data_IF_009736584980
#
_entry.id   IF_009736584980
#
_cell.length_a   1.000
_cell.length_b   1.000
_cell.length_c   1.000
_cell.angle_alpha   90.00
_cell.angle_beta   90.00
_cell.angle_gamma   90.00
#
_symmetry.space_group_name_H-M   'P 1'
#
loop_
_entity.id
_entity.type
_entity.pdbx_description
1 polymer ?
#
# COMPACT_ATOMS: atom_id res chain seq x y z
N UNK A 1 -11.09 -17.85 -9.59
CA UNK A 1 -9.93 -17.33 -11.24
C UNK A 1 -9.08 -16.13 -9.99
N UNK A 2 -7.78 -16.26 -9.79
CA UNK A 2 -7.37 -15.37 -9.23
C UNK A 2 -7.60 -14.04 -10.31
N UNK A 3 -7.87 -13.09 -9.21
CA UNK A 3 -7.72 -11.37 -9.93
C UNK A 3 -6.79 -10.85 -9.71
N UNK A 4 -6.45 -9.63 -10.68
CA UNK A 4 -4.99 -8.85 -10.32
C UNK A 4 -5.84 -7.02 -10.37
N UNK A 5 -5.85 -6.56 -9.14
CA UNK A 5 -6.30 -5.07 -8.94
C UNK A 5 -5.04 -4.54 -9.17
N UNK A 6 -5.16 -3.21 -9.46
CA UNK A 6 -4.06 -1.87 -9.51
C UNK A 6 -4.96 -0.84 -8.41
N UNK A 7 -4.17 -0.26 -7.42
CA UNK A 7 -4.53 0.95 -6.92
C UNK A 7 -3.80 1.84 -6.73
N UNK A 8 -3.56 3.14 -6.70
CA UNK A 8 -2.28 4.36 -6.19
C UNK A 8 -2.37 4.79 -4.79
N UNK A 9 -1.42 5.19 -4.22
CA UNK A 9 -1.17 5.67 -2.91
C UNK A 9 -0.20 7.15 -2.96
N UNK A 10 -0.24 7.83 -1.71
CA UNK A 10 0.69 8.73 -1.40
C UNK A 10 1.85 7.91 -0.73
N UNK A 11 2.99 7.82 -1.50
CA UNK A 11 4.12 8.15 -0.36
C UNK A 11 4.56 9.03 0.63
N UNK A 12 5.73 8.58 1.70
CA UNK A 12 6.31 9.52 2.30
C UNK A 12 6.46 10.80 1.45
N UNK A 13 7.52 10.61 0.62
CA UNK A 13 7.79 11.96 -0.18
C UNK A 13 7.07 12.23 -1.30
N UNK A 14 5.47 12.36 -1.76
CA UNK A 14 4.69 13.26 -2.39
C UNK A 14 4.58 14.67 -1.62
N UNK A 15 4.53 14.52 -0.41
CA UNK A 15 4.57 16.08 0.47
C UNK A 15 6.00 16.21 0.76
N UNK A 16 6.26 17.71 0.73
CA UNK A 16 7.31 18.39 1.49
C UNK A 16 7.63 17.61 2.98
N UNK A 17 6.42 17.81 3.56
CA UNK A 17 6.54 17.35 4.78
C UNK A 17 7.12 15.87 5.44
N UNK A 18 6.56 14.91 4.32
CA UNK A 18 6.95 13.57 4.30
C UNK A 18 8.44 13.72 3.65
N UNK A 19 9.15 14.29 3.11
CA UNK A 19 10.41 14.48 2.48
C UNK A 19 11.32 14.65 4.43
N UNK A 20 10.49 16.01 4.75
CA UNK A 20 11.59 16.03 5.89
C UNK A 20 11.10 14.86 6.91
N UNK A 21 10.33 14.23 7.16
CA UNK A 21 10.19 13.00 7.90
C UNK A 21 11.14 11.78 7.48
N UNK A 22 11.71 11.39 6.15
CA UNK A 22 12.05 10.41 5.94
C UNK A 22 13.81 10.89 6.10
N UNK A 23 14.28 12.05 6.11
CA UNK A 23 15.52 13.05 6.16
C UNK A 23 16.07 12.76 8.05
N UNK A 24 14.40 12.49 8.49
CA UNK A 24 14.90 12.28 10.53
C UNK A 24 14.96 11.63 10.53
N UNK A 25 13.89 10.40 9.94
CA UNK A 25 14.12 8.77 9.78
C UNK A 25 14.74 8.30 9.31
N UNK A 26 15.78 7.56 9.33
CA UNK A 26 16.57 6.30 8.55
C UNK A 26 15.67 5.36 8.35
N UNK A 27 14.65 4.78 8.91
CA UNK A 27 14.32 3.28 8.88
C UNK A 27 12.70 3.78 8.00
N UNK A 28 12.62 5.11 7.54
CA UNK A 28 11.10 5.41 7.09
C UNK A 28 11.58 5.36 5.33
N UNK A 29 11.30 4.26 4.46
CA UNK A 29 11.34 4.37 3.21
C UNK A 29 10.48 5.39 2.22
N UNK A 30 11.10 6.01 1.70
CA UNK A 30 10.65 7.34 0.48
C UNK A 30 9.19 6.69 -0.06
N UNK A 31 9.35 6.04 -0.34
CA UNK A 31 8.33 5.04 -0.69
C UNK A 31 6.87 4.36 0.02
N UNK A 32 7.29 4.55 1.27
CA UNK A 32 6.24 3.82 2.07
C UNK A 32 5.08 4.87 2.08
N UNK A 33 4.03 4.22 1.78
CA UNK A 33 2.98 5.14 2.38
C UNK A 33 2.42 6.11 3.86
N UNK A 34 2.52 6.98 3.47
CA UNK A 34 2.38 8.26 4.20
C UNK A 34 1.73 8.30 5.39
N UNK A 35 0.70 7.19 5.14
CA UNK A 35 -0.47 7.62 6.60
C UNK A 35 0.34 6.86 7.53
N UNK A 36 -0.67 6.80 8.73
CA UNK A 36 -0.17 6.64 9.98
C UNK A 36 -0.18 5.15 10.30
N UNK A 37 -1.17 4.34 9.58
CA UNK A 37 -1.66 2.73 9.75
C UNK A 37 -1.55 2.48 7.87
N UNK A 38 -0.08 2.43 7.92
CA UNK A 38 0.58 2.53 6.60
C UNK A 38 0.01 1.08 5.48
N UNK A 39 -0.56 1.24 4.27
CA UNK A 39 -1.19 0.63 3.58
C UNK A 39 -0.60 0.31 2.15
N UNK A 40 -0.53 -0.47 2.15
CA UNK A 40 0.10 -1.86 2.58
C UNK A 40 1.69 -1.32 2.91
N UNK A 41 1.36 -1.97 4.47
CA UNK A 41 2.41 -1.88 5.23
C UNK A 41 3.76 -2.71 4.89
N UNK A 42 4.52 -2.40 3.38
CA UNK A 42 6.09 -2.45 2.91
C UNK A 42 6.60 -3.24 3.22
N UNK A 43 6.86 -2.50 4.43
CA UNK A 43 8.03 -2.35 5.12
C UNK A 43 7.99 -3.86 5.83
N UNK A 44 7.22 -4.44 6.20
CA UNK A 44 7.30 -5.39 7.02
C UNK A 44 7.49 -7.02 5.85
N UNK A 45 7.78 -8.20 6.41
CA UNK A 45 7.90 -9.00 5.64
C UNK A 45 6.54 -9.74 5.11
N UNK A 46 5.50 -9.76 5.53
CA UNK A 46 4.38 -10.12 5.27
C UNK A 46 3.52 -8.53 5.33
N UNK A 47 3.14 -8.19 4.14
CA UNK A 47 2.14 -7.12 4.08
C UNK A 47 0.92 -7.15 4.36
N UNK A 48 0.31 -6.38 4.70
CA UNK A 48 -1.36 -6.80 5.30
C UNK A 48 -2.24 -5.60 3.99
N UNK A 49 -3.20 -5.90 3.51
CA UNK A 49 -4.53 -5.25 3.07
C UNK A 49 -5.42 -5.39 3.34
N UNK A 50 -6.00 -4.39 4.01
CA UNK A 50 -7.26 -4.29 4.71
C UNK A 50 -8.22 -3.36 4.31
N UNK A 51 -9.62 -2.59 4.81
CA UNK A 51 -10.10 -1.85 4.56
C UNK A 51 -9.97 -0.34 5.30
N UNK A 52 -9.01 -0.19 5.57
CA UNK A 52 -8.19 1.26 6.24
C UNK A 52 -8.61 2.10 5.62
N UNK A 53 -8.20 2.27 4.39
CA UNK A 53 -8.01 3.22 2.98
C UNK A 53 -9.18 3.53 2.65
N UNK A 54 -10.19 2.48 1.93
CA UNK A 54 -10.73 2.10 0.91
C UNK A 54 -12.06 1.68 1.52
N UNK A 55 -12.65 1.29 2.72
CA UNK A 55 -14.14 0.94 3.13
C UNK A 55 -14.20 -0.65 2.28
N UNK A 56 -15.51 -0.94 1.74
CA UNK A 56 -15.91 -1.44 1.21
C UNK A 56 -15.09 -2.03 -0.42
N UNK A 57 -14.42 -1.41 -1.13
CA UNK A 57 -14.02 -1.46 -2.39
C UNK A 57 -12.90 -2.39 -2.60
N UNK A 58 -12.14 -2.32 -1.65
CA UNK A 58 -10.93 -3.61 -2.06
C UNK A 58 -10.78 -4.47 -1.09
N UNK A 59 -10.26 -4.32 0.20
CA UNK A 59 -10.35 -5.63 0.78
C UNK A 59 -11.16 -6.86 1.23
N UNK A 60 -12.36 -5.95 0.98
CA UNK A 60 -13.86 -7.30 1.14
C UNK A 60 -13.78 -8.24 -0.13
N UNK A 61 -13.29 -7.79 -0.89
CA UNK A 61 -13.25 -8.39 -2.37
C UNK A 61 -11.78 -9.00 -2.39
N UNK A 62 -10.92 -9.35 -2.07
CA UNK A 62 -10.09 -9.79 -1.98
C UNK A 62 -9.89 -11.40 -1.79
N UNK A 63 -9.81 -12.57 -2.35
CA UNK A 63 -9.54 -13.91 -1.97
C UNK A 63 -7.87 -14.13 -1.85
N UNK A 64 -7.56 -15.25 -1.63
CA UNK A 64 -6.65 -16.05 -1.48
C UNK A 64 -6.08 -16.50 -3.30
N UNK A 65 -4.83 -16.33 -3.77
CA UNK A 65 -4.50 -16.06 -4.62
C UNK A 65 -3.93 -14.52 -5.61
N UNK A 66 -5.43 -13.46 -4.98
CA UNK A 66 -5.66 -12.48 -5.99
C UNK A 66 -3.97 -11.91 -5.50
N UNK A 67 -4.08 -11.19 -6.62
CA UNK A 67 -2.93 -10.18 -6.49
C UNK A 67 -3.00 -7.95 -6.50
N UNK A 68 -2.50 -7.77 -5.85
CA UNK A 68 -2.44 -6.33 -6.23
C UNK A 68 -1.18 -5.51 -6.51
N UNK A 69 -1.25 -4.74 -7.08
CA UNK A 69 -0.22 -3.74 -7.95
C UNK A 69 -0.46 -2.40 -7.19
N UNK A 70 0.93 -1.73 -7.03
CA UNK A 70 0.86 -0.37 -5.60
C UNK A 70 1.60 0.34 -6.99
N UNK A 71 1.35 1.62 -7.32
CA UNK A 71 1.32 2.70 -8.05
C UNK A 71 1.73 3.58 -6.85
N UNK A 72 2.50 4.58 -7.11
CA UNK A 72 1.96 5.81 -6.61
C UNK A 72 0.89 6.69 -6.95
N UNK A 73 0.58 8.04 -6.67
CA UNK A 73 0.20 9.03 -7.16
C UNK A 73 1.16 9.59 -8.29
N UNK A 74 0.75 10.25 -9.57
CA UNK A 74 1.30 10.80 -10.08
C UNK A 74 2.15 11.96 -9.24
N UNK A 75 3.56 11.93 -9.72
CA UNK A 75 4.17 13.64 -9.28
C UNK A 75 5.40 13.56 -10.04
N UNK A 76 6.46 14.37 -9.42
CA UNK A 76 7.59 14.84 -10.24
C UNK A 76 8.85 13.77 -9.42
N UNK A 77 8.71 13.42 -7.88
CA UNK A 77 9.12 12.75 -7.38
C UNK A 77 10.97 12.65 -7.65
N UNK A 78 11.40 13.95 -7.92
CA UNK A 78 12.83 14.81 -8.06
C UNK A 78 13.04 14.98 -9.36
N UNK A 79 12.12 14.49 -10.44
CA UNK A 79 12.39 14.53 -11.51
C UNK A 79 11.92 15.72 -12.24
N UNK A 80 12.19 16.13 -13.56
CA UNK A 80 11.77 17.18 -14.17
C UNK A 80 10.03 16.79 -14.90
N UNK A 81 9.76 16.00 -14.57
CA UNK A 81 8.35 15.73 -15.12
C UNK A 81 7.99 14.97 -14.45
N UNK A 82 6.37 14.95 -14.36
CA UNK A 82 5.17 14.10 -13.46
C UNK A 82 4.97 12.69 -13.58
N UNK A 83 5.06 11.96 -13.29
CA UNK A 83 5.56 10.60 -13.44
C UNK A 83 4.41 9.79 -12.05
N UNK A 84 4.33 7.85 -12.51
CA UNK A 84 4.37 7.24 -11.02
C UNK A 84 5.20 6.49 -11.36
N UNK A 85 5.21 5.54 -10.04
CA UNK A 85 6.16 4.89 -9.61
C UNK A 85 5.70 4.05 -9.05
N UNK A 86 6.42 2.34 -10.24
CA UNK A 86 5.64 0.94 -9.70
C UNK A 86 6.48 0.17 -8.05
N UNK A 87 5.81 0.66 -7.37
CA UNK A 87 5.87 0.00 -5.96
C UNK A 87 6.43 -1.11 -5.58
N UNK A 88 5.13 -1.87 -6.15
CA UNK A 88 4.92 -3.37 -5.27
C UNK A 88 3.88 -3.84 -6.13
N UNK A 89 3.81 -5.41 -6.04
CA UNK A 89 3.24 -6.49 -6.50
C UNK A 89 3.65 -7.54 -5.33
N UNK A 90 2.21 -7.79 -4.62
CA UNK A 90 2.16 -8.19 -3.78
C UNK A 90 0.70 -9.39 -4.01
N UNK A 91 1.00 -10.47 -3.61
CA UNK A 91 -0.15 -11.60 -3.26
C UNK A 91 -0.63 -11.98 -2.45
N UNK A 92 -2.04 -12.33 -2.10
CA UNK A 92 -2.91 -12.61 -0.69
C UNK A 92 -2.85 -14.58 -1.32
N UNK A 93 -1.73 -14.53 0.54
CA UNK A 93 -1.72 -15.98 0.75
C UNK A 93 -2.82 -16.49 1.86
N UNK A 94 -3.13 -15.28 2.37
CA UNK A 94 -4.07 -15.74 3.56
C UNK A 94 -5.35 -14.45 3.59
N UNK A 95 -6.73 -15.25 3.46
CA UNK A 95 -7.83 -13.85 3.82
C UNK A 95 -8.31 -14.45 5.45
N UNK A 96 -7.99 -13.17 6.29
CA UNK A 96 -8.75 -13.23 8.05
C UNK A 96 -9.69 -12.60 7.85
N UNK A 97 -10.55 -13.34 8.84
CA UNK A 97 -11.80 -12.41 9.00
C UNK A 97 -11.88 -11.28 9.65
N UNK A 98 -11.09 -11.22 10.51
CA UNK A 98 -10.72 -10.14 11.46
C UNK A 98 -9.36 -9.81 11.60
N UNK A 99 -9.05 -8.48 12.29
CA UNK A 99 -7.81 -7.90 12.39
C UNK A 99 -7.05 -8.90 13.57
N UNK A 100 -7.91 -9.35 14.31
CA UNK A 100 -7.55 -10.17 15.92
C UNK A 100 -7.18 -11.35 15.32
N UNK A 101 -7.25 -12.17 14.44
CA UNK A 101 -7.47 -13.56 13.80
C UNK A 101 -5.72 -13.10 12.66
N UNK A 102 -5.66 -12.32 11.96
CA UNK A 102 -4.84 -12.02 11.45
C UNK A 102 -3.34 -11.78 12.62
N UNK A 103 -3.74 -10.87 13.53
CA UNK A 103 -2.21 -10.83 14.47
C UNK A 103 -2.19 -11.95 15.38
N UNK A 104 -2.99 -12.87 15.37
CA UNK A 104 -2.82 -13.97 16.06
C UNK A 104 -2.00 -15.40 14.49
N UNK A 105 -2.32 -15.11 13.64
CA UNK A 105 -1.28 -15.92 12.96
C UNK A 105 0.13 -14.91 12.99
N UNK A 106 0.75 -14.01 12.23
CA UNK A 106 1.68 -13.29 12.97
C UNK A 106 2.47 -13.40 13.96
N UNK A 107 1.84 -13.04 15.12
CA UNK A 107 2.22 -13.91 16.04
C UNK A 107 2.60 -15.08 16.13
N UNK A 108 2.04 -16.09 15.89
CA UNK A 108 2.35 -17.60 15.82
C UNK A 108 3.35 -17.99 14.66
N UNK A 109 3.91 -17.29 13.73
CA UNK A 109 5.01 -17.43 13.12
C UNK A 109 5.78 -16.37 13.97
N UNK A 110 5.60 -15.72 13.98
CA UNK A 110 6.98 -14.70 14.81
C UNK A 110 7.09 -13.25 14.11
N UNK A 111 6.11 -13.08 13.29
CA UNK A 111 6.27 -12.14 12.27
C UNK A 111 5.76 -10.61 12.75
N UNK A 112 6.64 -9.82 12.44
CA UNK A 112 6.10 -7.86 12.76
C UNK A 112 4.90 -7.96 12.33
N UNK A 113 3.62 -7.10 13.24
CA UNK A 113 2.59 -6.88 12.42
C UNK A 113 2.65 -5.96 11.70
N UNK A 114 1.98 -5.74 10.76
CA UNK A 114 1.83 -4.58 9.98
C UNK A 114 0.94 -3.32 10.49
N UNK A 115 1.24 -2.03 10.20
CA UNK A 115 0.66 -1.04 11.11
C UNK A 115 -0.50 -0.68 10.46
N UNK A 116 -1.21 -0.91 9.59
CA UNK A 116 -2.68 -1.47 9.07
C UNK A 116 -3.53 -2.64 9.98
N UNK A 117 -2.62 -3.43 10.66
CA UNK A 117 -4.02 -4.93 11.42
C UNK A 117 -3.80 -4.29 12.92
N UNK A 118 -4.72 -3.33 12.84
CA UNK A 118 -5.29 -2.45 14.03
C UNK A 118 -6.25 -3.49 15.17
N UNK A 119 -5.02 -3.66 15.93
CA UNK A 119 -5.17 -4.63 17.21
C UNK A 119 -4.76 -3.89 18.59
N UNK A 120 -5.06 -4.43 19.70
CA UNK A 120 -4.28 -3.55 21.24
C UNK A 120 -2.85 -4.18 20.76
N UNK A 121 -2.09 -3.33 21.91
CA UNK A 121 -0.81 -3.83 21.37
C UNK A 121 0.38 -3.55 20.15
N UNK A 122 -0.73 -2.91 18.65
CA UNK A 122 -0.25 -2.51 17.71
C UNK A 122 -0.22 -1.01 17.46
N UNK A 123 0.31 0.06 18.07
CA UNK A 123 0.28 1.51 17.98
C UNK A 123 0.33 2.10 16.14
N UNK A 124 -0.35 2.90 16.18
CA UNK A 124 -0.12 3.85 14.61
C UNK A 124 1.68 4.62 14.84
N UNK A 125 1.91 4.72 13.25
CA UNK A 125 2.96 5.25 13.48
C UNK A 125 3.35 6.87 14.54
N UNK A 126 3.96 7.14 14.91
CA UNK A 126 4.26 8.17 15.52
C UNK A 126 3.86 9.92 14.95
N UNK A 127 3.56 10.98 15.11
CA UNK A 127 3.96 11.70 14.61
C UNK A 127 5.04 12.19 13.67
N UNK A 128 6.28 11.84 14.62
CA UNK A 128 7.30 12.33 13.15
C UNK A 128 7.81 11.40 12.64
N UNK A 129 6.69 9.87 12.11
CA UNK A 129 7.44 9.31 11.12
C UNK A 129 6.05 9.01 10.38
N UNK A 130 5.26 10.07 10.29
CA UNK A 130 4.42 10.22 9.06
C UNK A 130 4.00 11.60 8.90
N UNK A 131 3.32 11.94 7.42
CA UNK A 131 2.81 13.07 6.99
C UNK A 131 1.52 13.63 7.77
N UNK A 132 0.85 13.15 8.41
CA UNK A 132 -0.32 13.35 9.70
C UNK A 132 0.20 14.43 10.25
N UNK A 133 -0.57 15.64 10.06
CA UNK A 133 -0.56 16.49 11.30
C UNK A 133 -0.58 15.82 12.57
N UNK A 134 0.34 16.36 13.66
CA UNK A 134 0.40 15.70 15.00
C UNK A 134 -1.27 16.03 15.71
N UNK A 135 -2.09 17.13 15.18
CA UNK A 135 -3.12 17.41 15.63
C UNK A 135 -4.13 16.39 15.14
N UNK A 136 -4.04 15.71 14.00
CA UNK A 136 -5.12 15.23 13.40
C UNK A 136 -5.00 13.84 13.50
N UNK A 137 -3.51 13.10 14.17
CA UNK A 137 -3.39 12.17 14.65
C UNK A 137 -4.80 11.22 15.28
N UNK A 138 -5.15 11.57 16.68
CA UNK A 138 -6.12 10.71 17.13
C UNK A 138 -7.16 11.21 16.37
N UNK A 139 -8.01 11.57 15.65
CA UNK A 139 -9.46 11.55 14.56
C UNK A 139 -8.75 10.58 13.73
N UNK A 140 -7.26 10.64 13.05
CA UNK A 140 -7.28 9.86 11.92
C UNK A 140 -7.65 8.41 12.34
N UNK A 141 -6.83 8.32 13.56
CA UNK A 141 -6.77 6.92 14.10
C UNK A 141 -8.16 6.38 14.99
N UNK A 142 -9.10 7.15 14.96
CA UNK A 142 -10.29 7.06 15.71
C UNK A 142 -11.05 6.46 14.17
N UNK A 143 -11.01 7.27 13.34
CA UNK A 143 -11.15 6.73 11.54
C UNK A 143 -10.98 5.24 11.19
N UNK A 144 -9.82 4.83 11.31
CA UNK A 144 -9.22 3.93 11.41
C UNK A 144 -9.82 2.62 12.01
N UNK A 145 -9.89 2.88 13.45
CA UNK A 145 -10.51 2.09 14.35
C UNK A 145 -11.77 1.88 14.00
N UNK A 146 -12.84 3.03 13.26
CA UNK A 146 -14.10 2.48 12.79
C UNK A 146 -13.94 1.50 11.44
N UNK A 147 -13.34 1.72 10.94
CA UNK A 147 -12.99 1.17 9.86
C UNK A 147 -12.80 -0.36 9.70
N UNK A 148 -11.76 -0.18 10.75
CA UNK A 148 -11.56 -2.05 10.94
C UNK A 148 -12.93 -3.01 11.50
N UNK A 149 -13.41 -2.38 12.68
CA UNK A 149 -14.71 -2.67 13.23
C UNK A 149 -15.67 -3.34 11.96
N UNK A 150 -15.65 -1.93 11.18
CA UNK A 150 -17.12 -2.12 10.27
C UNK A 150 -16.98 -3.21 9.00
N UNK A 151 -15.37 -3.09 8.55
CA UNK A 151 -15.51 -3.64 7.51
C UNK A 151 -13.76 -4.89 7.85
N UNK A 152 -14.04 -5.90 8.70
CA UNK A 152 -12.83 -6.97 9.46
C UNK A 152 -12.54 -7.00 8.31
N UNK A 153 -12.54 -7.57 7.53
CA UNK A 153 -11.35 -8.68 6.41
C UNK A 153 -10.18 -7.78 6.64
N UNK A 154 -9.10 -9.30 6.90
CA UNK A 154 -7.54 -9.19 6.84
C UNK A 154 -7.34 -9.43 6.12
N UNK A 155 -6.41 -9.41 4.80
CA UNK A 155 -5.47 -10.24 4.20
C UNK A 155 -4.20 -10.15 3.98
N UNK A 156 -3.85 -11.34 4.35
CA UNK A 156 -1.95 -11.33 4.75
C UNK A 156 -1.78 -11.56 3.09
N UNK A 157 -0.35 -11.10 2.77
CA UNK A 157 -0.04 -11.00 1.77
C UNK A 157 1.03 -11.51 1.39
N UNK A 158 2.22 -12.06 0.65
CA UNK A 158 3.59 -12.48 0.46
C UNK A 158 4.34 -11.12 -0.46
N UNK A 159 5.32 -10.83 -0.84
CA UNK A 159 5.67 -9.85 -1.39
C UNK A 159 6.03 -10.08 -2.80
N UNK A 160 5.74 -9.94 -3.83
CA UNK A 160 6.37 -10.78 -5.35
C UNK A 160 7.22 -9.81 -5.74
N UNK A 161 7.21 -8.70 -5.69
CA UNK A 161 8.18 -7.71 -5.94
C UNK A 161 7.61 -6.51 -4.89
N UNK A 162 9.30 -5.90 -4.74
CA UNK A 162 8.81 -4.58 -3.88
C UNK A 162 10.08 -4.12 -4.10
N UNK A 163 9.70 -2.67 -4.36
CA UNK A 163 10.85 -1.42 -4.63
C UNK A 163 10.58 -0.15 -3.40
N UNK A 164 10.96 0.01 -2.23
CA UNK A 164 10.66 1.19 -1.54
C UNK A 164 11.77 2.32 -1.78
N UNK A 165 12.68 1.90 -2.09
CA UNK A 165 14.02 3.12 -2.53
C UNK A 165 13.89 3.60 -3.98
N UNK A 166 13.66 2.94 -4.45
CA UNK A 166 14.13 3.71 -6.19
C UNK A 166 13.26 2.83 -7.25
N UNK A 167 12.13 2.48 -7.16
CA UNK A 167 10.64 2.28 -7.91
C UNK A 167 11.06 2.56 -8.91
N UNK A 168 10.45 1.20 -10.36
CA UNK A 168 10.54 1.81 -11.82
C UNK A 168 9.86 3.27 -12.20
N UNK A 169 10.25 3.78 -12.86
CA UNK A 169 9.23 5.12 -13.42
C UNK A 169 7.97 4.26 -14.67
N UNK A 170 6.83 4.88 -14.29
CA UNK A 170 5.99 4.79 -15.36
C UNK A 170 5.52 6.35 -15.43
N UNK A 171 5.87 6.54 -17.01
CA UNK A 171 5.72 8.33 -17.17
C UNK A 171 4.03 7.81 -17.86
N UNK A 172 3.58 8.73 -18.68
CA UNK A 172 2.44 8.92 -19.70
C UNK A 172 2.68 8.15 -20.78
N UNK A 173 3.62 8.27 -20.90
CA UNK A 173 3.42 7.34 -22.76
C UNK A 173 3.69 5.82 -22.18
N UNK A 174 4.57 5.26 -21.25
CA UNK A 174 4.64 3.52 -21.00
C UNK A 174 3.12 3.70 -19.83
N UNK A 175 2.24 4.87 -19.40
CA UNK A 175 1.34 4.08 -18.75
C UNK A 175 -0.15 3.85 -20.12
N UNK A 176 0.22 5.06 -21.06
CA UNK A 176 -0.65 4.51 -22.03
C UNK A 176 -0.48 3.57 -23.36
N UNK A 177 0.42 2.85 -23.50
CA UNK A 177 0.88 1.42 -23.95
C UNK A 177 0.67 0.52 -23.39
N UNK A 178 0.59 0.56 -21.69
CA UNK A 178 0.31 -0.58 -20.45
C UNK A 178 -1.12 -0.58 -20.90
N UNK A 179 -2.13 0.36 -20.56
CA UNK A 179 -3.34 0.22 -20.38
C UNK A 179 -4.36 1.48 -21.30
N UNK A 180 -3.66 1.90 -22.28
CA UNK A 180 -4.40 2.41 -23.04
C UNK A 180 -4.68 4.00 -22.90
N UNK A 181 -6.07 4.80 -22.76
CA UNK A 181 -6.19 5.85 -22.59
C UNK A 181 -6.91 6.41 -21.34
N UNK A 182 -6.91 5.18 -20.21
CA UNK A 182 -7.63 5.32 -19.39
C UNK A 182 -6.27 5.54 -18.00
N UNK A 183 -6.43 6.29 -17.33
CA UNK A 183 -5.74 6.45 -16.31
C UNK A 183 -5.82 5.69 -15.27
N UNK A 184 -5.22 5.22 -14.14
CA UNK A 184 -5.87 4.61 -12.30
C UNK A 184 -6.30 6.15 -11.88
N UNK A 185 -7.82 5.63 -11.18
CA UNK A 185 -8.64 6.48 -10.28
C UNK A 185 -7.82 6.28 -8.97
N UNK A 186 -7.73 6.99 -7.62
CA UNK A 186 -7.21 6.77 -6.55
C UNK A 186 -8.29 6.36 -5.78
N UNK A 187 -9.52 6.24 -5.95
CA UNK A 187 -10.30 5.53 -4.62
C UNK A 187 -11.14 4.67 -5.18
N UNK A 188 -10.71 3.85 -6.14
CA UNK A 188 -10.84 2.66 -6.70
C UNK A 188 -10.17 1.82 -7.24
N UNK A 189 -10.05 0.46 -7.36
CA UNK A 189 -8.99 -0.47 -7.90
C UNK A 189 -9.54 -0.62 -9.67
N UNK A 190 -8.29 -0.26 -9.99
CA UNK A 190 -8.79 -1.12 -11.98
C UNK A 190 -8.18 -2.33 -11.59
N UNK A 191 -9.03 -2.92 -12.63
CA UNK A 191 -8.20 -4.55 -12.70
C UNK A 191 -7.62 -4.67 -13.92
N UNK A 192 -6.42 -5.88 -13.72
CA UNK A 192 -5.86 -5.69 -14.42
C UNK A 192 -5.68 -7.01 -15.26
N UNK A 193 -5.76 -6.70 -16.52
CA UNK A 193 -5.55 -8.33 -17.51
C UNK A 193 -4.29 -8.63 -17.26
N UNK A 194 -4.15 -9.90 -17.67
CA UNK A 194 -2.97 -10.59 -17.39
C UNK A 194 -1.57 -10.41 -18.44
N UNK A 195 -2.07 -9.59 -19.76
CA UNK A 195 -1.07 -8.83 -20.10
C UNK A 195 -0.59 -7.77 -19.62
N UNK A 196 -1.48 -6.75 -19.17
CA UNK A 196 -1.14 -5.68 -18.29
C UNK A 196 -0.18 -6.19 -16.97
N UNK A 197 -0.56 -7.06 -16.40
CA UNK A 197 0.53 -7.51 -15.58
C UNK A 197 1.89 -7.87 -15.75
N UNK A 198 1.82 -8.71 -16.89
CA UNK A 198 3.20 -8.96 -17.80
C UNK A 198 4.12 -7.84 -17.94
N UNK A 199 3.40 -7.14 -18.76
CA UNK A 199 4.03 -5.64 -19.06
C UNK A 199 4.26 -4.89 -17.62
N UNK A 200 3.82 -4.65 -16.21
CA UNK A 200 4.23 -4.41 -15.05
C UNK A 200 5.28 -5.05 -14.45
N UNK A 201 4.93 -6.87 -14.44
CA UNK A 201 6.20 -7.38 -14.03
C UNK A 201 7.71 -7.33 -14.48
N UNK A 202 7.88 -6.97 -15.91
CA UNK A 202 8.74 -6.57 -17.03
C UNK A 202 9.71 -5.81 -16.69
N UNK A 203 8.92 -4.90 -16.10
CA UNK A 203 9.34 -3.38 -15.84
C UNK A 203 10.23 -3.32 -14.11
N UNK A 204 9.75 -4.42 -13.25
CA UNK A 204 10.31 -4.70 -12.23
C UNK A 204 11.65 -5.26 -11.69
N UNK A 205 11.57 -5.76 -13.56
CA UNK A 205 13.28 -7.03 -13.65
C UNK A 205 14.01 -6.08 -14.37
N UNK A 206 13.71 -4.64 -14.58
CA UNK A 206 14.75 -3.84 -14.89
C UNK A 206 15.77 -3.43 -14.26
#
# INVERSE_FOLDING_TARGET
>A
MSEIRMVTYEPMIFKKRGIKVVDNNKDIPEFLDASIRTEPSLNVEYPGVSSLCRGSKLAPKLKEGDKMVYLTKKNMYGQDFKHWRLVAIIEVIKVMKTHEDAAKWYKNYNYELPKNCVVDGNPPLSASKTTIAKSKIHETERGYKFRARKYKQFNICKKVHVNLNEPPIIDESKMKEIFGTKNPGTQSFKKVSDDEYKSLVKLMEL
#
